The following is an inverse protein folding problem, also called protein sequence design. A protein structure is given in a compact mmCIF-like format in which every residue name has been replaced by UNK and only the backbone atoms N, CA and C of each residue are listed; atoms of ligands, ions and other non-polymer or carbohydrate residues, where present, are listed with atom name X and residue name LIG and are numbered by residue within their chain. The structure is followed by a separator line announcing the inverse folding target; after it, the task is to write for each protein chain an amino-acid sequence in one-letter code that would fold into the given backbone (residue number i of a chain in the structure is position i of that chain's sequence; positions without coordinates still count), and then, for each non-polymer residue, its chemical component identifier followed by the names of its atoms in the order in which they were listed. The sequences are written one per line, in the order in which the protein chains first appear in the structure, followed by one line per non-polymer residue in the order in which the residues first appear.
data_IF_782942526519
#
_entry.id   IF_782942526519
#
_cell.length_a   1.000
_cell.length_b   1.000
_cell.length_c   1.000
_cell.angle_alpha   90.00
_cell.angle_beta   90.00
_cell.angle_gamma   90.00
#
_symmetry.space_group_name_H-M   'P 1'
#
loop_
_entity.id
_entity.type
_entity.pdbx_description
1 polymer ?
#
# COMPACT_ATOMS: atom_id res chain seq x y z
N UNK A 1 10.45 -8.30 18.89
CA UNK A 1 11.28 -9.30 19.78
C UNK A 1 10.21 -8.82 20.66
N UNK A 2 9.92 -7.22 21.11
CA UNK A 2 8.76 -7.09 22.26
C UNK A 2 7.58 -8.17 22.43
N UNK A 3 6.59 -7.73 21.51
CA UNK A 3 5.12 -8.70 21.89
C UNK A 3 5.44 -9.96 22.32
N UNK A 4 6.57 -10.63 21.76
CA UNK A 4 6.72 -12.06 21.97
C UNK A 4 7.32 -12.02 23.20
N UNK A 5 8.06 -11.58 23.90
CA UNK A 5 9.07 -10.75 25.12
C UNK A 5 8.24 -10.84 26.37
N UNK A 6 6.72 -10.45 25.81
CA UNK A 6 5.79 -10.58 26.61
C UNK A 6 4.34 -11.54 26.79
N UNK A 7 4.60 -12.48 25.50
CA UNK A 7 3.85 -13.52 25.53
C UNK A 7 2.83 -12.97 24.71
N UNK A 8 2.52 -11.74 23.67
CA UNK A 8 1.88 -11.50 23.16
C UNK A 8 1.97 -12.13 21.81
N UNK A 9 1.28 -12.67 21.14
CA UNK A 9 1.09 -12.95 19.49
C UNK A 9 1.50 -12.01 18.49
N UNK A 10 2.17 -11.90 18.03
CA UNK A 10 2.45 -10.87 16.89
C UNK A 10 1.85 -10.92 15.28
N UNK A 11 0.97 -10.35 14.96
CA UNK A 11 0.73 -10.02 13.56
C UNK A 11 1.66 -8.85 12.83
N UNK A 12 2.06 -9.52 11.74
CA UNK A 12 3.19 -8.74 11.62
C UNK A 12 2.17 -8.38 9.51
N UNK A 13 2.10 -7.32 9.53
CA UNK A 13 1.91 -6.03 8.76
C UNK A 13 2.25 -5.04 7.79
N UNK A 14 1.25 -4.60 6.93
CA UNK A 14 2.06 -2.62 6.63
C UNK A 14 0.67 -2.70 6.00
N UNK A 15 0.63 -1.31 6.27
CA UNK A 15 -0.43 -0.39 5.33
C UNK A 15 0.75 0.32 4.17
N UNK A 16 0.75 -0.50 2.96
CA UNK A 16 1.47 0.37 1.69
C UNK A 16 0.59 1.13 0.69
N UNK A 17 1.58 1.73 -0.05
CA UNK A 17 0.74 3.10 -0.84
C UNK A 17 0.99 2.22 -2.12
N UNK A 18 -0.68 2.12 -2.73
CA UNK A 18 -0.50 2.08 -4.22
C UNK A 18 -0.43 3.49 -5.19
N UNK A 19 0.26 3.03 -5.89
CA UNK A 19 -0.33 3.86 -7.47
C UNK A 19 -1.56 3.86 -8.01
N UNK A 20 -1.88 4.15 -8.83
CA UNK A 20 -3.34 4.62 -9.50
C UNK A 20 -3.44 3.54 -10.59
N UNK A 21 -2.17 3.31 -11.34
CA UNK A 21 -2.53 2.29 -11.88
C UNK A 21 -1.19 1.47 -11.84
N UNK A 22 0.10 2.20 -12.34
CA UNK A 22 1.08 1.73 -12.32
C UNK A 22 2.57 2.07 -11.24
N UNK A 23 3.20 1.87 -11.02
CA UNK A 23 4.20 1.93 -9.77
C UNK A 23 5.35 2.78 -10.38
N UNK A 24 5.07 2.74 -11.62
CA UNK A 24 6.13 3.52 -12.64
C UNK A 24 5.33 5.29 -13.20
N UNK A 25 4.20 5.42 -12.79
CA UNK A 25 3.65 6.67 -12.94
C UNK A 25 4.36 8.19 -12.33
N UNK A 26 4.33 8.47 -12.61
CA UNK A 26 5.25 10.11 -12.05
C UNK A 26 4.37 11.55 -12.13
N UNK A 27 3.31 11.23 -12.07
CA UNK A 27 2.06 12.66 -11.96
C UNK A 27 2.62 13.55 -10.81
N UNK A 28 2.76 14.69 -11.65
CA UNK A 28 2.86 16.07 -10.48
C UNK A 28 1.54 15.91 -9.36
N UNK A 29 2.30 16.30 -8.10
CA UNK A 29 1.38 16.83 -7.19
C UNK A 29 0.64 18.06 -7.10
N UNK A 30 -0.34 17.99 -7.22
CA UNK A 30 -1.49 19.44 -6.24
C UNK A 30 -2.08 19.52 -5.29
N UNK A 31 -2.79 20.12 -4.76
CA UNK A 31 -3.46 20.27 -3.72
C UNK A 31 -2.91 20.11 -2.42
N UNK A 32 -3.69 20.46 -1.04
CA UNK A 32 -3.00 19.75 0.03
C UNK A 32 -2.07 18.65 0.48
N UNK A 33 -0.96 18.80 0.90
CA UNK A 33 0.08 17.33 1.14
C UNK A 33 -0.71 16.95 2.58
N UNK A 34 -2.10 16.50 2.67
CA UNK A 34 -2.61 15.66 3.77
C UNK A 34 -2.21 14.59 3.53
N UNK A 35 -2.93 13.81 4.48
CA UNK A 35 -2.81 12.48 4.78
C UNK A 35 -3.03 11.20 3.38
N UNK A 36 -3.94 12.34 1.94
CA UNK A 36 -4.41 11.69 1.11
C UNK A 36 -3.24 11.67 -0.17
N UNK A 37 -1.59 12.74 0.07
CA UNK A 37 -0.77 12.62 -0.94
C UNK A 37 -0.97 13.97 -1.56
N UNK A 38 -2.27 14.64 -1.65
CA UNK A 38 -2.83 15.38 -2.65
C UNK A 38 -3.23 14.54 -3.60
N UNK A 39 -3.68 15.71 -5.31
CA UNK A 39 -4.14 15.16 -6.41
C UNK A 39 -3.62 15.34 -7.41
N UNK A 40 -3.99 14.93 -8.42
CA UNK A 40 -3.80 14.92 -9.87
C UNK A 40 -3.61 16.04 -10.48
N UNK A 41 -3.49 16.25 -12.04
CA UNK A 41 -3.95 17.32 -12.49
C UNK A 41 -5.91 16.89 -12.83
N UNK A 42 -5.88 15.47 -13.10
CA UNK A 42 -7.40 14.93 -12.93
C UNK A 42 -8.07 14.55 -12.05
N UNK A 43 -7.85 15.30 -10.86
CA UNK A 43 -8.65 15.25 -10.12
C UNK A 43 -8.58 13.91 -9.11
N UNK A 44 -7.39 12.64 -9.48
CA UNK A 44 -7.49 11.56 -8.56
C UNK A 44 -6.24 11.96 -7.71
N UNK A 45 -6.64 11.05 -6.78
CA UNK A 45 -5.39 10.83 -6.07
C UNK A 45 -4.16 10.65 -6.47
N UNK A 46 -3.15 10.72 -5.61
CA UNK A 46 -1.36 10.85 -6.28
C UNK A 46 -1.17 9.41 -5.93
N UNK A 47 -1.80 8.55 -4.80
CA UNK A 47 -1.93 7.10 -4.49
C UNK A 47 -2.88 6.95 -3.44
N UNK A 48 -2.89 5.47 -3.48
CA UNK A 48 -4.06 5.07 -2.08
C UNK A 48 -3.27 4.39 -1.15
N UNK A 49 -3.91 3.61 -0.28
CA UNK A 49 -3.97 2.56 0.97
C UNK A 49 -4.27 1.09 1.23
N UNK A 50 -3.24 0.18 0.99
CA UNK A 50 -4.02 -0.75 1.33
C UNK A 50 -3.30 -1.39 2.54
N UNK A 51 -4.04 -2.14 3.99
CA UNK A 51 -3.41 -2.71 4.60
C UNK A 51 -3.43 -4.39 4.37
N UNK A 52 -2.27 -4.84 4.80
CA UNK A 52 -1.81 -6.38 3.98
C UNK A 52 -1.44 -6.72 5.93
N UNK A 53 -1.43 -7.89 5.80
CA UNK A 53 -1.52 -8.78 7.01
C UNK A 53 -0.55 -10.28 6.39
N UNK A 54 0.64 -10.51 6.87
CA UNK A 54 1.66 -12.27 6.72
C UNK A 54 -0.06 -13.35 7.61
N UNK A 55 -0.10 -13.54 7.06
CA UNK A 55 -0.62 -15.23 7.65
C UNK A 55 0.27 -15.85 7.68
N UNK A 56 1.26 -16.12 7.58
CA UNK A 56 2.83 -17.19 7.33
C UNK A 56 3.75 -16.54 7.26
N UNK A 57 4.74 -17.34 7.31
CA UNK A 57 6.06 -17.23 6.78
C UNK A 57 6.28 -16.52 5.56
N UNK A 58 5.58 -17.19 4.38
CA UNK A 58 5.55 -17.29 3.11
C UNK A 58 5.17 -15.81 2.69
N UNK A 59 3.97 -15.42 3.31
CA UNK A 59 3.34 -14.08 3.44
C UNK A 59 4.25 -13.04 3.98
N UNK A 60 5.20 -13.12 5.19
CA UNK A 60 5.73 -12.41 5.53
C UNK A 60 7.27 -11.98 4.67
N UNK A 61 7.93 -13.01 3.78
CA UNK A 61 8.91 -12.98 2.79
C UNK A 61 8.34 -12.02 1.29
N UNK A 62 7.00 -12.32 1.16
CA UNK A 62 6.58 -11.37 0.50
C UNK A 62 6.07 -10.28 0.63
N UNK A 63 5.67 -9.69 2.00
CA UNK A 63 5.89 -8.79 2.43
C UNK A 63 7.07 -7.84 2.15
N UNK A 64 7.72 -8.47 2.48
CA UNK A 64 9.42 -7.92 2.61
C UNK A 64 9.52 -7.36 0.69
N UNK A 65 9.22 -8.20 0.40
CA UNK A 65 9.83 -7.93 -1.44
C UNK A 65 8.90 -6.81 -1.56
N UNK A 66 7.18 -7.36 -1.80
CA UNK A 66 6.84 -6.01 -2.06
C UNK A 66 7.29 -4.66 -1.33
N UNK A 67 7.76 -4.19 -0.40
CA UNK A 67 7.93 -3.01 0.26
C UNK A 67 9.66 -3.15 -0.25
N UNK A 68 10.23 -3.72 -0.62
CA UNK A 68 11.34 -3.46 -1.25
C UNK A 68 11.48 -3.32 -2.80
N UNK A 69 10.51 -3.87 -3.38
CA UNK A 69 10.19 -3.45 -4.75
C UNK A 69 9.47 -1.97 -4.80
N UNK A 70 8.15 -1.83 -4.12
CA UNK A 70 7.67 -0.64 -3.99
C UNK A 70 8.95 0.68 -3.78
N UNK A 71 9.74 0.60 -2.92
CA UNK A 71 10.87 1.40 -3.06
C UNK A 71 11.72 1.59 -3.65
N UNK A 72 12.45 0.44 -4.27
CA UNK A 72 13.27 0.58 -5.80
C UNK A 72 12.69 0.58 -6.70
N UNK A 73 11.68 0.57 -7.41
CA UNK A 73 10.99 0.88 -8.46
C UNK A 73 10.12 1.63 -8.35
N UNK A 74 8.95 1.75 -7.76
CA UNK A 74 7.52 2.56 -7.26
C UNK A 74 8.12 3.91 -6.72
N UNK A 75 8.80 4.21 -6.25
CA UNK A 75 9.07 5.17 -5.69
C UNK A 75 9.07 6.75 -5.95
N UNK A 76 7.72 8.09 -5.84
CA UNK A 76 7.58 8.58 -6.06
C UNK A 76 6.64 9.51 -5.00
N UNK A 77 7.09 10.42 -4.27
CA UNK A 77 6.54 10.63 -2.93
C UNK A 77 6.78 9.94 -2.08
N UNK A 78 6.02 8.88 -2.33
CA UNK A 78 5.99 7.95 -1.62
C UNK A 78 6.63 6.43 -2.19
N UNK A 79 6.79 4.81 -1.29
CA UNK A 79 7.26 3.55 -2.37
C UNK A 79 5.80 3.34 -2.40
N UNK A 80 5.73 3.11 -3.72
CA UNK A 80 4.20 2.94 -4.31
C UNK A 80 4.37 1.24 -4.59
N UNK A 81 3.49 0.04 -4.66
CA UNK A 81 3.01 -0.85 -5.28
C UNK A 81 2.22 -0.61 -6.41
N UNK A 82 1.72 -1.61 -7.04
CA UNK A 82 0.64 -1.70 -7.63
C UNK A 82 -0.12 -2.62 -7.68
N UNK A 83 -1.46 -2.94 -8.59
CA UNK A 83 -2.00 -4.71 -8.60
C UNK A 83 -1.26 -5.47 -9.70
N UNK A 84 -0.41 -5.27 -10.19
CA UNK A 84 0.62 -6.29 -10.60
C UNK A 84 1.31 -6.74 -9.49
N UNK A 85 2.61 -5.94 -9.15
CA UNK A 85 3.11 -6.09 -7.85
C UNK A 85 2.76 -7.49 -6.85
N UNK A 86 1.62 -6.71 -6.10
CA UNK A 86 0.51 -6.91 -5.52
C UNK A 86 0.10 -8.99 -5.73
N UNK A 87 -0.39 -8.96 -6.88
CA UNK A 87 -0.63 -10.00 -7.59
C UNK A 87 0.18 -10.70 -7.30
N UNK A 88 1.66 -10.66 -8.03
CA UNK A 88 2.78 -11.63 -7.94
C UNK A 88 3.49 -11.98 -6.52
N UNK A 89 3.11 -11.42 -5.31
CA UNK A 89 3.13 -11.11 -4.61
C UNK A 89 2.19 -11.77 -3.07
N UNK A 90 0.95 -12.38 -3.73
CA UNK A 90 -0.14 -12.61 -3.25
C UNK A 90 -0.05 -13.73 -2.06
N UNK A 91 0.50 -14.52 -2.29
CA UNK A 91 0.70 -16.20 -1.55
C UNK A 91 0.87 -15.84 -0.27
N UNK A 92 -0.22 -16.24 0.57
CA UNK A 92 0.14 -15.85 2.24
C UNK A 92 0.20 -14.64 2.56
N UNK A 93 -1.00 -13.68 2.16
CA UNK A 93 -1.01 -12.46 2.15
C UNK A 93 -2.75 -11.78 2.79
N UNK A 94 -2.88 -11.58 3.72
CA UNK A 94 -4.24 -11.37 4.49
C UNK A 94 -4.18 -9.91 3.48
N UNK A 95 -4.97 -9.02 2.46
CA UNK A 95 -5.76 -7.89 2.29
C UNK A 95 -6.88 -7.29 2.60
N UNK A 96 -7.26 -6.36 3.10
CA UNK A 96 -8.40 -5.50 3.45
C UNK A 96 -8.75 -4.27 2.30
N UNK A 97 -9.95 -3.93 2.75
CA UNK A 97 -10.53 -3.28 1.81
C UNK A 97 -9.86 -1.55 2.02
N UNK A 98 -8.99 -1.31 2.97
CA UNK A 98 -8.50 -0.36 3.53
C UNK A 98 -9.39 0.68 4.77
N UNK A 99 -8.32 2.17 4.69
CA UNK A 99 -9.07 3.23 5.72
C UNK A 99 -9.25 4.02 4.43
N UNK A 100 -9.81 5.09 5.31
CA UNK A 100 -10.38 6.04 4.07
C UNK A 100 -9.67 6.51 2.67
N UNK A 101 -7.91 6.39 2.88
CA UNK A 101 -7.44 6.35 1.81
C UNK A 101 -7.09 5.29 0.94
N UNK A 102 -7.88 4.13 0.64
CA UNK A 102 -7.91 3.03 0.14
C UNK A 102 -9.03 3.35 -1.42
N UNK A 103 -8.88 2.19 -2.14
CA UNK A 103 -9.30 2.48 -3.54
C UNK A 103 -10.67 2.12 -3.23
N UNK A 104 -11.05 1.26 -2.05
CA UNK A 104 -12.56 1.15 -2.28
C UNK A 104 -13.39 2.16 -1.52
N UNK A 105 -12.72 3.08 -0.74
CA UNK A 105 -13.66 4.03 -0.20
C UNK A 105 -13.74 5.16 -0.26
N UNK A 106 -12.55 5.54 -1.48
CA UNK A 106 -12.37 6.42 -2.63
C UNK A 106 -12.87 6.30 -3.70
N UNK A 107 -13.63 5.35 -4.07
CA UNK A 107 -14.73 5.11 -5.17
C UNK A 107 -15.61 5.34 -4.71
N UNK A 108 -15.88 4.85 -3.24
CA UNK A 108 -17.59 4.89 -3.42
C UNK A 108 -17.97 6.64 -2.79
N UNK A 109 -16.70 7.14 -2.49
CA UNK A 109 -16.65 8.90 -1.85
C UNK A 109 -17.09 9.61 -3.42
N UNK A 110 -16.62 9.02 -4.47
CA UNK A 110 -16.61 10.04 -5.79
C UNK A 110 -17.73 9.60 -6.61
N UNK A 111 -19.14 8.88 -6.12
CA UNK A 111 -20.41 8.49 -6.51
C UNK A 111 -19.88 7.26 -8.05
#
# INVERSE_FOLDING_TARGET
RGCKDQGIKPIIGTEIYLAHESRHERPSRRGRADDSGGDTGGGKKLYYHAILMAENNVGYQNLIQLSSKAYMEGYHYKPRADWELMEQYAEGIIATSGCLGGHVLQSLMQG
#
